data_IF_251452249482
#
_entry.id   IF_251452249482
#
_cell.length_a   1.000
_cell.length_b   1.000
_cell.length_c   1.000
_cell.angle_alpha   90.00
_cell.angle_beta   90.00
_cell.angle_gamma   90.00
#
_symmetry.space_group_name_H-M   'P 1'
#
loop_
_entity.id
_entity.type
_entity.pdbx_description
1 polymer ?
#
# COMPACT_ATOMS: atom_id res chain seq x y z
N UNK A 1 24.11 11.01 -14.63
CA UNK A 1 24.57 9.90 -13.85
C UNK A 1 24.51 10.56 -12.31
N UNK A 2 23.16 10.87 -11.57
CA UNK A 2 23.76 11.25 -9.99
C UNK A 2 24.25 10.06 -9.33
N UNK A 3 25.27 9.81 -8.46
CA UNK A 3 25.15 9.47 -8.14
C UNK A 3 24.74 9.55 -6.23
N UNK A 4 23.57 8.29 -5.93
CA UNK A 4 23.43 8.66 -4.28
C UNK A 4 24.41 8.52 -3.40
N UNK A 5 24.41 9.57 -2.61
CA UNK A 5 25.80 9.76 -1.91
C UNK A 5 25.32 8.48 -0.65
N UNK A 6 26.57 7.68 -0.01
CA UNK A 6 26.73 6.67 0.84
C UNK A 6 26.18 6.71 2.12
N UNK A 7 26.13 7.96 2.77
CA UNK A 7 26.10 8.25 4.18
C UNK A 7 23.49 8.28 4.26
N UNK A 8 23.56 8.49 3.08
CA UNK A 8 21.92 8.36 2.75
C UNK A 8 21.33 6.96 2.90
N UNK A 9 22.23 6.00 2.03
CA UNK A 9 22.19 4.40 2.44
C UNK A 9 22.40 4.01 4.20
N UNK A 10 23.49 4.92 4.65
CA UNK A 10 23.24 3.94 6.31
C UNK A 10 22.18 4.71 7.14
N UNK A 11 21.85 6.14 6.97
CA UNK A 11 20.72 6.80 7.39
C UNK A 11 18.66 5.67 7.09
N UNK A 12 19.15 5.85 5.89
CA UNK A 12 18.03 4.70 5.99
C UNK A 12 18.02 3.01 6.42
N UNK A 13 18.93 2.96 6.50
CA UNK A 13 19.64 1.80 7.16
C UNK A 13 18.93 1.62 8.62
N UNK A 14 19.29 2.95 9.39
CA UNK A 14 19.04 3.10 10.60
C UNK A 14 17.38 3.21 10.77
N UNK A 15 16.95 3.93 9.96
CA UNK A 15 15.57 4.16 10.05
C UNK A 15 14.40 3.27 9.79
N UNK A 16 15.31 2.05 8.69
CA UNK A 16 14.65 0.98 8.38
C UNK A 16 14.19 -0.12 9.48
N UNK A 17 15.07 -0.10 10.64
CA UNK A 17 14.85 -1.15 12.00
C UNK A 17 13.58 -0.90 12.31
N UNK A 18 13.00 0.26 11.99
CA UNK A 18 11.04 0.96 12.57
C UNK A 18 10.59 0.03 11.08
N UNK A 19 9.97 -1.11 10.79
CA UNK A 19 9.01 -1.43 10.46
C UNK A 19 8.96 -1.62 8.75
N UNK A 20 8.65 -3.21 8.71
CA UNK A 20 9.16 -3.47 7.09
C UNK A 20 7.34 -3.89 6.61
N UNK A 21 7.21 -3.76 5.36
CA UNK A 21 6.47 -3.57 4.87
C UNK A 21 6.35 -4.08 3.04
N UNK A 22 5.44 -4.88 2.52
CA UNK A 22 5.71 -5.58 1.69
C UNK A 22 4.66 -5.97 0.35
N UNK A 23 4.86 -5.61 -0.69
CA UNK A 23 3.75 -5.87 -1.88
C UNK A 23 3.87 -5.75 -2.72
N UNK A 24 3.63 -7.32 -3.70
CA UNK A 24 3.44 -7.76 -5.18
C UNK A 24 2.69 -7.33 -6.35
N UNK A 25 3.32 -7.65 -7.77
CA UNK A 25 2.56 -7.48 -8.93
C UNK A 25 2.28 -8.06 -9.93
N UNK A 26 1.38 -8.27 -10.24
CA UNK A 26 1.47 -8.91 -11.52
C UNK A 26 1.34 -7.78 -13.13
N UNK A 27 1.66 -8.74 -14.09
CA UNK A 27 1.34 -8.17 -14.92
C UNK A 27 0.38 -7.91 -16.10
N UNK A 28 0.55 -6.79 -16.67
CA UNK A 28 1.54 -6.43 -17.62
C UNK A 28 1.54 -4.98 -17.74
N UNK A 29 3.05 -4.13 -17.94
CA UNK A 29 3.58 -2.96 -18.19
C UNK A 29 3.64 -2.35 -16.87
N UNK A 30 3.86 -2.13 -15.75
CA UNK A 30 3.49 -1.91 -14.26
C UNK A 30 4.82 -1.71 -13.43
N UNK A 31 4.74 -0.15 -13.46
CA UNK A 31 6.51 -0.06 -12.68
C UNK A 31 5.73 0.59 -11.32
N UNK A 32 6.33 0.79 -10.26
CA UNK A 32 6.41 1.80 -9.32
C UNK A 32 7.20 1.90 -8.43
N UNK A 33 7.65 3.38 -8.26
CA UNK A 33 9.10 3.65 -7.15
C UNK A 33 8.66 4.47 -6.31
N UNK A 34 8.89 4.62 -5.06
CA UNK A 34 9.83 5.82 -4.17
C UNK A 34 11.44 5.39 -3.64
N UNK A 35 12.36 4.06 -4.36
CA UNK A 35 13.55 3.80 -4.18
C UNK A 35 14.06 3.99 -5.98
N UNK A 36 15.18 4.44 -6.42
CA UNK A 36 15.00 4.41 -7.80
C UNK A 36 15.45 3.14 -8.31
N UNK A 37 14.52 2.61 -8.75
CA UNK A 37 14.46 1.45 -9.55
C UNK A 37 14.21 1.36 -10.65
N UNK A 38 14.44 0.10 -11.96
CA UNK A 38 14.37 0.48 -13.66
C UNK A 38 13.05 0.30 -13.73
N UNK A 39 12.50 0.44 -14.97
CA UNK A 39 11.40 0.08 -15.69
C UNK A 39 10.98 -1.73 -16.19
N UNK A 40 11.70 -2.49 -15.89
CA UNK A 40 11.51 -4.09 -16.22
C UNK A 40 11.38 -4.91 -14.97
N UNK A 41 10.41 -5.64 -14.57
CA UNK A 41 10.03 -5.90 -13.48
C UNK A 41 10.95 -7.77 -13.52
N UNK A 42 11.43 -8.01 -14.41
CA UNK A 42 12.45 -8.76 -14.50
C UNK A 42 13.68 -8.85 -14.56
N UNK A 43 14.10 -7.43 -14.71
CA UNK A 43 15.45 -6.64 -14.46
C UNK A 43 15.85 -6.29 -12.63
N UNK A 44 14.37 -6.40 -11.93
CA UNK A 44 14.84 -6.51 -10.11
C UNK A 44 14.74 -8.02 -10.12
N UNK A 45 16.14 -8.21 -10.37
CA UNK A 45 16.65 -9.66 -9.85
C UNK A 45 16.44 -9.66 -8.32
N UNK A 46 15.92 -10.55 -7.42
CA UNK A 46 15.87 -10.62 -6.15
C UNK A 46 17.09 -9.92 -5.45
N UNK A 47 18.21 -10.28 -6.25
CA UNK A 47 19.16 -9.62 -5.68
C UNK A 47 19.16 -7.54 -5.12
N UNK A 48 18.73 -7.56 -6.06
CA UNK A 48 18.66 -5.67 -5.97
C UNK A 48 17.75 -5.32 -4.58
N UNK A 49 16.33 -6.01 -4.63
CA UNK A 49 15.97 -5.87 -2.93
C UNK A 49 16.81 -7.03 -2.04
N UNK A 50 17.01 -7.65 -2.03
CA UNK A 50 18.07 -8.04 -1.07
C UNK A 50 19.54 -7.25 -0.57
N UNK A 51 19.86 -6.05 -1.38
CA UNK A 51 20.80 -5.37 -1.13
C UNK A 51 20.21 -4.38 -0.05
N UNK A 52 19.26 -3.58 0.09
CA UNK A 52 18.43 -3.26 0.67
C UNK A 52 17.77 -3.91 1.85
N UNK A 53 17.89 -4.87 2.30
CA UNK A 53 17.38 -6.04 3.14
C UNK A 53 15.89 -6.43 2.62
N UNK A 54 15.51 -5.97 1.94
CA UNK A 54 14.08 -6.74 0.91
C UNK A 54 14.72 -7.87 0.62
N UNK A 55 13.49 -8.71 0.08
CA UNK A 55 13.15 -9.83 -0.65
C UNK A 55 11.72 -9.95 -1.69
N UNK A 56 12.08 -10.53 -2.51
CA UNK A 56 10.95 -10.60 -3.37
C UNK A 56 10.38 -11.88 -3.88
N UNK A 57 8.70 -11.97 -3.92
CA UNK A 57 8.32 -13.19 -4.24
C UNK A 57 7.02 -13.54 -5.01
N UNK A 58 6.97 -14.09 -6.03
CA UNK A 58 6.03 -14.56 -6.57
C UNK A 58 4.43 -15.35 -6.29
N UNK A 59 3.88 -14.83 -6.19
CA UNK A 59 2.18 -14.89 -5.21
C UNK A 59 0.89 -14.46 -5.58
N UNK A 60 0.16 -15.21 -5.68
CA UNK A 60 -1.36 -14.31 -5.75
C UNK A 60 -1.86 -13.93 -3.88
N UNK A 61 -2.61 -12.68 -3.76
CA UNK A 61 -3.23 -12.22 -3.05
C UNK A 61 -4.58 -12.39 -3.14
N UNK A 62 -5.54 -13.28 -2.11
CA UNK A 62 -6.72 -13.45 -2.53
C UNK A 62 -7.40 -13.14 -0.91
N UNK A 63 -8.69 -13.03 -1.38
CA UNK A 63 -9.66 -13.23 0.23
C UNK A 63 -9.38 -14.35 1.49
N UNK A 64 -9.44 -15.34 0.80
CA UNK A 64 -8.86 -17.03 1.52
C UNK A 64 -7.52 -17.39 1.16
N UNK A 65 -7.02 -17.78 2.18
CA UNK A 65 -5.83 -19.12 1.69
C UNK A 65 -6.35 -20.18 1.15
N UNK A 66 -5.35 -20.42 -0.38
CA UNK A 66 -5.65 -21.77 -0.83
C UNK A 66 -3.78 -21.83 -1.18
N UNK A 67 -3.19 -22.73 -0.49
CA UNK A 67 -1.86 -23.33 -0.77
C UNK A 67 -1.14 -23.98 -2.00
N UNK A 68 -2.15 -24.65 -2.06
CA UNK A 68 -2.39 -25.24 -3.53
C UNK A 68 -2.11 -24.83 -4.72
N UNK A 69 -2.70 -23.37 -4.67
CA UNK A 69 -2.98 -22.24 -5.57
C UNK A 69 -2.15 -21.29 -5.33
N UNK A 70 -1.15 -21.27 -4.60
CA UNK A 70 0.13 -19.83 -4.07
C UNK A 70 -0.86 -18.60 -4.02
N UNK A 71 -2.25 -19.07 -3.37
CA UNK A 71 -3.07 -17.88 -3.23
C UNK A 71 -3.32 -17.60 -1.70
N UNK A 72 -3.08 -16.35 -1.30
CA UNK A 72 -3.20 -16.28 0.43
C UNK A 72 -3.37 -14.80 0.64
N UNK A 73 -4.07 -15.26 1.57
CA UNK A 73 -4.54 -13.78 2.54
C UNK A 73 -2.87 -13.05 3.04
N UNK A 74 -3.58 -11.40 2.90
CA UNK A 74 -2.41 -10.46 3.30
C UNK A 74 -1.73 -11.17 5.03
N UNK A 75 -3.00 -11.28 5.78
CA UNK A 75 -2.69 -11.61 7.16
C UNK A 75 -1.52 -12.72 7.08
N UNK A 76 -2.00 -13.86 6.03
CA UNK A 76 -1.24 -14.85 6.21
C UNK A 76 0.09 -15.22 5.50
N UNK A 77 0.44 -13.96 4.23
CA UNK A 77 1.61 -13.92 3.83
C UNK A 77 2.53 -13.28 5.54
N UNK A 78 2.25 -12.19 5.95
CA UNK A 78 2.47 -11.45 7.08
C UNK A 78 2.97 -12.65 8.11
N UNK A 79 2.19 -13.54 8.37
CA UNK A 79 2.89 -15.06 9.59
C UNK A 79 3.46 -15.67 8.57
N UNK A 80 3.52 -16.05 7.54
CA UNK A 80 4.51 -16.90 6.59
C UNK A 80 6.23 -16.37 6.95
N UNK A 81 6.15 -14.37 6.53
CA UNK A 81 7.31 -14.09 6.56
C UNK A 81 7.66 -13.61 8.32
N UNK A 82 6.72 -13.87 9.15
CA UNK A 82 7.26 -13.41 10.81
C UNK A 82 6.97 -12.11 11.04
N UNK A 83 6.56 -11.23 10.50
CA UNK A 83 5.70 -9.89 10.18
C UNK A 83 4.61 -9.91 11.45
N UNK A 84 5.01 -9.08 12.34
CA UNK A 84 3.83 -9.12 13.57
C UNK A 84 3.20 -7.47 13.13
N UNK A 85 3.69 -6.69 12.43
CA UNK A 85 3.45 -5.43 12.29
C UNK A 85 3.90 -4.74 10.87
N UNK A 86 2.92 -4.07 10.32
CA UNK A 86 2.67 -3.26 8.68
C UNK A 86 3.43 -1.73 9.21
N UNK A 87 4.05 -1.16 8.59
CA UNK A 87 3.88 0.60 8.36
C UNK A 87 3.48 1.03 7.25
N UNK A 88 4.10 0.19 6.43
CA UNK A 88 3.79 1.37 5.18
C UNK A 88 3.38 0.27 4.10
N UNK A 89 1.52 0.47 3.83
CA UNK A 89 1.11 -0.88 3.24
C UNK A 89 0.64 -0.47 1.64
N UNK A 90 1.68 -0.33 0.75
CA UNK A 90 1.87 -0.23 -0.61
C UNK A 90 0.97 -0.96 -1.49
N UNK A 91 -0.54 -0.57 -1.63
CA UNK A 91 -0.98 -2.41 -2.61
C UNK A 91 -1.58 -1.47 -4.28
N UNK A 92 -1.26 -2.44 -5.10
CA UNK A 92 -1.79 -2.30 -6.75
C UNK A 92 -1.58 -3.76 -7.22
N UNK A 93 -2.95 -3.99 -7.16
CA UNK A 93 -3.36 -5.33 -7.62
C UNK A 93 -5.00 -5.40 -9.07
N UNK A 94 -4.45 -4.82 -9.62
CA UNK A 94 -5.53 -4.50 -10.59
C UNK A 94 -6.94 -5.09 -10.34
N UNK A 95 -7.39 -4.34 -9.55
CA UNK A 95 -9.31 -4.42 -9.14
C UNK A 95 -9.50 -5.56 -8.16
N UNK A 96 -8.59 -6.20 -7.45
CA UNK A 96 -8.45 -6.88 -6.53
C UNK A 96 -8.76 -6.44 -5.21
N UNK A 97 -8.09 -4.73 -5.14
CA UNK A 97 -8.21 -4.19 -3.83
C UNK A 97 -9.09 -4.12 -3.32
N UNK A 98 -10.36 -3.91 -3.81
CA UNK A 98 -11.52 -4.03 -3.21
C UNK A 98 -12.31 -5.50 -2.15
N UNK A 99 -11.29 -6.63 -2.63
CA UNK A 99 -11.79 -7.94 -2.08
C UNK A 99 -10.71 -7.87 -0.64
N UNK A 100 -9.45 -7.93 -1.26
CA UNK A 100 -8.37 -7.68 -0.18
C UNK A 100 -8.20 -7.15 1.24
N UNK A 101 -8.35 -5.94 0.48
CA UNK A 101 -8.02 -4.67 1.66
C UNK A 101 -8.69 -4.28 2.78
N UNK A 102 -10.70 -4.80 3.30
CA UNK A 102 -11.23 -4.40 4.02
C UNK A 102 -11.26 -5.58 5.24
N UNK A 103 -10.86 -6.98 5.01
CA UNK A 103 -10.76 -8.30 5.33
C UNK A 103 -9.35 -7.82 6.24
N UNK A 104 -8.33 -7.10 5.85
CA UNK A 104 -6.40 -7.35 6.30
C UNK A 104 -7.18 -6.22 7.51
N UNK A 105 -7.98 -5.48 6.80
CA UNK A 105 -7.83 -4.02 8.29
C UNK A 105 -8.97 -4.27 9.24
N UNK A 106 -9.83 -5.08 9.25
CA UNK A 106 -10.92 -5.97 9.97
C UNK A 106 -9.38 -5.92 11.37
N UNK A 107 -8.24 -6.93 10.78
CA UNK A 107 -7.64 -7.67 11.66
C UNK A 107 -6.45 -6.76 12.20
N UNK A 108 -6.18 -5.93 11.32
CA UNK A 108 -4.74 -5.17 11.02
C UNK A 108 -4.39 -3.65 11.31
N UNK A 109 -4.11 -3.13 11.57
CA UNK A 109 -3.68 -1.97 11.59
C UNK A 109 -2.43 -1.25 10.89
N UNK A 110 -2.39 -0.79 9.91
CA UNK A 110 -0.79 -0.13 9.11
C UNK A 110 -1.31 1.35 9.49
N UNK A 111 0.18 1.80 9.88
CA UNK A 111 0.16 3.58 10.00
C UNK A 111 0.08 4.23 8.45
N UNK A 112 0.68 4.05 7.40
CA UNK A 112 0.41 4.31 6.06
C UNK A 112 -0.23 3.53 5.26
N UNK A 113 -1.26 3.73 4.23
CA UNK A 113 -1.31 2.89 3.11
C UNK A 113 -1.34 3.34 1.71
N UNK A 114 -0.56 3.01 0.69
CA UNK A 114 -0.28 3.86 -0.43
C UNK A 114 -0.68 3.07 -1.19
N UNK A 115 -2.31 3.24 -1.74
CA UNK A 115 -3.12 2.35 -2.71
C UNK A 115 -3.52 2.66 -4.06
N UNK A 116 -3.04 1.72 -5.30
CA UNK A 116 -3.77 2.49 -6.53
C UNK A 116 -4.67 1.56 -6.61
N UNK A 117 -6.14 1.91 -6.95
CA UNK A 117 -7.57 1.36 -6.82
C UNK A 117 -8.06 1.73 -8.36
N UNK A 118 -7.82 0.24 -8.47
CA UNK A 118 -8.83 0.24 -9.67
C UNK A 118 -9.94 -0.15 -10.05
N UNK A 119 -10.75 1.08 -10.54
CA UNK A 119 -12.06 0.89 -10.30
C UNK A 119 -12.98 2.34 -10.95
N UNK A 120 -14.88 2.51 -10.98
CA UNK A 120 -15.39 3.28 -11.79
C UNK A 120 -14.97 4.03 -10.10
N UNK A 121 -14.93 5.74 -10.39
CA UNK A 121 -15.00 6.34 -9.18
C UNK A 121 -16.13 6.53 -8.48
N UNK A 122 -17.59 5.89 -8.57
CA UNK A 122 -18.10 5.67 -7.52
C UNK A 122 -18.27 4.44 -6.00
N UNK A 123 -17.61 3.40 -6.64
CA UNK A 123 -17.00 2.30 -6.18
C UNK A 123 -15.84 2.59 -5.42
N UNK A 124 -14.76 3.67 -5.85
CA UNK A 124 -13.42 3.81 -5.54
C UNK A 124 -13.55 4.65 -4.06
N UNK A 125 -15.01 5.63 -4.25
CA UNK A 125 -15.72 6.20 -3.37
C UNK A 125 -16.32 5.76 -2.00
N UNK A 126 -16.74 4.55 -2.31
CA UNK A 126 -17.22 3.62 -1.56
C UNK A 126 -16.68 2.78 -0.58
N UNK A 127 -15.24 2.30 -1.35
CA UNK A 127 -14.19 1.44 -0.87
C UNK A 127 -13.51 2.58 0.13
N UNK A 128 -13.24 4.10 -0.18
CA UNK A 128 -12.73 5.31 0.71
C UNK A 128 -13.13 5.25 2.14
N UNK A 129 -14.88 5.01 2.06
CA UNK A 129 -15.87 5.38 3.20
C UNK A 129 -15.32 4.12 4.20
N UNK A 130 -15.50 2.78 3.20
CA UNK A 130 -15.19 1.61 4.22
C UNK A 130 -13.94 2.05 5.29
N UNK A 131 -12.85 2.21 4.10
CA UNK A 131 -11.55 2.30 4.67
C UNK A 131 -11.83 3.28 5.94
N UNK A 132 -12.35 4.33 5.99
CA UNK A 132 -12.33 5.45 6.50
C UNK A 132 -13.06 4.84 7.61
N UNK A 133 -13.76 3.83 7.91
CA UNK A 133 -14.39 3.30 9.46
C UNK A 133 -13.61 2.97 10.17
N UNK A 134 -12.25 2.20 9.42
CA UNK A 134 -11.31 1.56 10.17
C UNK A 134 -10.09 2.58 10.69
N UNK A 135 -10.68 3.92 10.63
CA UNK A 135 -9.43 4.83 11.39
C UNK A 135 -8.82 5.27 10.84
N UNK A 136 -8.51 5.14 9.14
CA UNK A 136 -7.81 5.74 8.16
C UNK A 136 -8.32 7.57 7.59
N UNK A 137 -7.59 8.17 7.40
CA UNK A 137 -7.66 9.51 6.72
C UNK A 137 -6.89 9.57 5.39
N UNK A 138 -7.87 10.47 4.46
CA UNK A 138 -6.68 11.22 3.16
C UNK A 138 -6.02 11.82 3.66
N UNK A 139 -4.49 11.19 2.76
CA UNK A 139 -3.69 12.22 3.39
C UNK A 139 -3.18 12.99 1.85
N UNK A 140 -3.09 11.99 0.93
CA UNK A 140 -2.79 12.47 -0.74
C UNK A 140 -3.83 11.43 -2.21
N UNK A 141 -3.96 11.84 -2.65
CA UNK A 141 -4.36 11.43 -3.82
C UNK A 141 -3.91 11.94 -5.52
N UNK A 142 -3.87 10.99 -6.22
CA UNK A 142 -3.01 11.52 -7.49
C UNK A 142 -3.88 10.60 -8.67
N UNK A 143 -4.18 11.32 -9.24
CA UNK A 143 -5.52 10.77 -10.44
C UNK A 143 -4.53 10.46 -11.77
N UNK A 144 -4.51 8.97 -11.79
CA UNK A 144 -4.00 8.24 -12.86
C UNK A 144 -4.91 8.67 -14.66
N UNK A 145 -4.24 9.54 -14.99
CA UNK A 145 -5.20 9.99 -16.50
C UNK A 145 -5.26 9.37 -17.25
N UNK A 146 -3.85 7.95 -17.75
CA UNK A 146 -4.29 6.91 -18.47
C UNK A 146 -5.36 5.87 -18.20
N UNK A 147 -5.71 5.53 -19.17
CA UNK A 147 -6.88 4.44 -19.49
C UNK A 147 -7.68 4.66 -18.89
N UNK A 148 -8.38 5.72 -19.66
CA UNK A 148 -9.80 6.63 -19.54
C UNK A 148 -10.14 6.34 -17.69
N UNK A 149 -9.08 6.91 -16.54
CA UNK A 149 -9.14 7.32 -15.46
C UNK A 149 -10.28 6.10 -14.89
N UNK A 150 -9.51 4.86 -14.81
CA UNK A 150 -9.86 3.66 -14.27
C UNK A 150 -9.37 3.14 -12.99
N UNK A 151 -8.27 4.18 -12.76
CA UNK A 151 -7.15 3.66 -11.74
C UNK A 151 -6.82 5.40 -10.80
N UNK A 152 -6.58 5.46 -9.50
CA UNK A 152 -6.09 6.13 -8.87
C UNK A 152 -5.51 5.85 -7.58
N UNK A 153 -4.30 6.53 -7.13
CA UNK A 153 -3.46 6.37 -6.27
C UNK A 153 -3.87 7.35 -4.82
N UNK A 154 -3.68 6.59 -4.04
CA UNK A 154 -3.86 7.16 -2.96
C UNK A 154 -3.28 6.70 -1.71
N UNK A 155 -2.76 7.88 -0.88
CA UNK A 155 -1.93 7.82 0.08
C UNK A 155 -2.99 7.97 1.31
N UNK A 156 -3.18 7.21 2.45
CA UNK A 156 -3.94 7.36 3.27
C UNK A 156 -3.62 6.86 5.02
N UNK A 157 -3.86 7.47 5.88
CA UNK A 157 -2.73 7.46 7.37
C UNK A 157 -3.74 7.39 8.06
N UNK A 158 -3.51 5.95 9.14
CA UNK A 158 -4.16 5.78 10.42
C UNK A 158 -4.19 7.27 11.69
N UNK A 159 -5.33 7.45 11.75
CA UNK A 159 -5.54 8.46 12.92
C UNK A 159 -4.48 8.20 14.08
N UNK A 160 -4.57 6.83 14.42
CA UNK A 160 -3.20 7.01 15.62
C UNK A 160 -1.89 6.98 15.33
N UNK A 161 -1.62 7.62 14.09
CA UNK A 161 -0.12 7.45 13.56
C UNK A 161 0.05 8.68 13.12
N UNK A 162 -0.86 9.72 13.06
CA UNK A 162 -0.67 11.30 12.98
C UNK A 162 0.67 12.08 14.14
N UNK A 163 0.20 11.59 15.30
CA UNK A 163 1.04 12.16 15.91
C UNK A 163 2.91 11.73 15.84
N UNK A 164 3.00 10.85 15.20
CA UNK A 164 3.99 9.95 15.00
C UNK A 164 5.17 10.72 14.33
N UNK A 165 4.28 11.11 13.13
CA UNK A 165 4.66 11.50 11.68
C UNK A 165 4.25 13.27 11.67
N UNK A 166 4.27 13.81 12.81
CA UNK A 166 4.11 15.46 12.89
C UNK A 166 2.89 15.62 11.90
N UNK A 167 1.66 14.65 11.36
CA UNK A 167 0.68 14.87 10.72
C UNK A 167 -0.27 15.72 11.07
N UNK A 168 -0.52 16.71 10.54
CA UNK A 168 -2.12 17.68 11.07
C UNK A 168 -3.16 17.06 10.47
N UNK A 169 -4.16 16.86 11.04
CA UNK A 169 -5.80 16.49 10.24
C UNK A 169 -5.92 18.02 10.30
N UNK A 170 -6.27 17.74 9.08
CA UNK A 170 -7.12 19.70 8.38
C UNK A 170 -9.14 19.64 8.46
N UNK A 171 -9.35 18.08 8.01
CA UNK A 171 -10.71 17.60 8.09
C UNK A 171 -10.86 16.77 7.95
N UNK A 172 -12.29 15.74 7.81
CA UNK A 172 -12.92 14.55 7.66
C UNK A 172 -13.72 14.56 6.63
N UNK A 173 -13.10 13.78 5.46
CA UNK A 173 -14.04 13.94 3.87
C UNK A 173 -15.39 12.71 3.89
N UNK A 174 -15.31 12.45 4.83
CA UNK A 174 -16.00 10.75 4.37
C UNK A 174 -16.56 10.27 5.79
N UNK A 175 -17.15 11.03 6.55
CA UNK A 175 -17.89 10.53 7.88
C UNK A 175 -18.97 10.84 7.29
N UNK A 176 -20.14 9.89 8.08
CA UNK A 176 -21.55 10.23 7.89
C UNK A 176 -22.55 11.21 8.12
N UNK A 177 -21.46 12.38 9.22
CA UNK A 177 -22.19 13.41 9.47
C UNK A 177 -22.25 14.55 8.63
N UNK A 178 -22.14 14.43 7.38
CA UNK A 178 -22.72 15.38 6.39
C UNK A 178 -24.00 15.13 6.11
N UNK A 179 -24.62 15.98 6.91
CA UNK A 179 -26.25 16.62 7.01
C UNK A 179 -25.80 17.68 6.52
N UNK A 180 -25.93 17.65 5.10
CA UNK A 180 -26.19 18.78 4.19
C UNK A 180 -27.31 19.59 4.79
N UNK A 181 -26.96 20.57 5.02
CA UNK A 181 -28.16 21.13 5.65
C UNK A 181 -29.58 21.23 4.26
N UNK A 182 -30.72 21.55 5.13
CA UNK A 182 -31.92 21.60 4.42
C UNK A 182 -31.43 23.20 4.21
#
# INVERSE_FOLDING_TARGET
>A
MARIAPDVIEEYKRQAEYRRVWIGRGHADNNLFNILVPEDPNRLASDEYAKINGKSTALSVAVETNRTLNAYTISDLMKKENINSIEILKIDIEGYEFHVLLPFLEKHVVCQILIEIHGKPLDVVELLKMVSLHGYLLFHYEINPVGQLTATEFSLIHESCLKRYDAIKLSKYFSENDNIGR
#
